data_IF_812945576899
#
_entry.id   IF_812945576899
#
_cell.length_a   1.000
_cell.length_b   1.000
_cell.length_c   1.000
_cell.angle_alpha   90.00
_cell.angle_beta   90.00
_cell.angle_gamma   90.00
#
_symmetry.space_group_name_H-M   'P 1'
#
loop_
_entity.id
_entity.type
_entity.pdbx_description
1 polymer ?
#
# COMPACT_ATOMS: atom_id res chain seq x y z
N UNK A 1 -8.47 -18.00 -8.08
CA UNK A 1 -8.87 -17.14 -7.16
C UNK A 1 -9.36 -16.24 -7.45
N UNK A 2 -10.91 -15.79 -7.68
CA UNK A 2 -11.83 -14.69 -8.45
C UNK A 2 -12.58 -13.99 -7.42
N UNK A 3 -11.66 -12.76 -7.13
CA UNK A 3 -12.10 -12.04 -6.29
C UNK A 3 -13.48 -11.62 -5.84
N UNK A 4 -14.20 -10.84 -7.06
CA UNK A 4 -15.49 -10.63 -7.30
C UNK A 4 -15.49 -10.34 -9.17
N UNK A 5 -16.34 -11.59 -9.28
CA UNK A 5 -16.12 -11.85 -11.11
C UNK A 5 -17.39 -11.47 -11.51
N UNK A 6 -18.10 -9.72 -11.28
CA UNK A 6 -19.42 -8.96 -11.60
C UNK A 6 -19.54 -9.33 -13.16
N UNK A 7 -20.44 -10.18 -13.81
CA UNK A 7 -21.14 -9.59 -15.05
C UNK A 7 -21.39 -8.33 -15.57
N UNK A 8 -21.58 -7.21 -14.60
CA UNK A 8 -21.64 -6.12 -14.93
C UNK A 8 -21.11 -5.70 -13.09
N UNK A 9 -21.59 -4.23 -13.71
CA UNK A 9 -21.61 -3.14 -11.86
C UNK A 9 -22.71 -3.73 -11.27
N UNK A 10 -23.86 -4.21 -11.50
CA UNK A 10 -24.81 -4.67 -10.68
C UNK A 10 -24.58 -5.84 -10.07
N UNK A 11 -23.66 -6.68 -10.56
CA UNK A 11 -23.71 -8.15 -9.99
C UNK A 11 -22.54 -7.92 -9.34
N UNK A 12 -21.40 -6.80 -9.78
CA UNK A 12 -20.67 -6.66 -8.99
C UNK A 12 -20.84 -6.12 -7.46
N UNK A 13 -21.43 -5.55 -7.36
CA UNK A 13 -22.12 -4.72 -6.01
C UNK A 13 -22.93 -6.06 -5.42
N UNK A 14 -23.91 -6.80 -5.75
CA UNK A 14 -24.77 -7.81 -5.22
C UNK A 14 -23.58 -9.02 -4.48
N UNK A 15 -22.48 -8.93 -5.51
CA UNK A 15 -21.43 -10.19 -4.76
C UNK A 15 -20.90 -9.38 -3.98
N UNK A 16 -20.17 -8.16 -3.87
CA UNK A 16 -19.82 -7.22 -2.49
C UNK A 16 -21.45 -7.68 -1.13
N UNK A 17 -21.68 -7.67 -1.38
CA UNK A 17 -22.87 -7.42 -0.65
C UNK A 17 -23.41 -8.93 0.23
N UNK A 18 -23.36 -9.96 -0.73
CA UNK A 18 -23.23 -11.31 -0.24
C UNK A 18 -22.33 -12.05 0.40
N UNK A 19 -21.02 -10.86 0.59
CA UNK A 19 -19.75 -11.03 1.49
C UNK A 19 -20.07 -10.16 2.91
N UNK A 20 -20.24 -8.76 2.67
CA UNK A 20 -19.99 -8.01 3.60
C UNK A 20 -21.37 -7.68 4.20
N UNK A 21 -22.60 -8.18 3.82
CA UNK A 21 -24.06 -8.30 4.23
C UNK A 21 -24.51 -6.95 3.71
N UNK A 22 -26.21 -6.64 3.90
CA UNK A 22 -26.54 -5.69 3.47
C UNK A 22 -26.73 -4.75 4.81
N UNK A 23 -27.06 -4.83 5.97
CA UNK A 23 -26.73 -4.51 7.32
C UNK A 23 -26.20 -2.89 6.78
N UNK A 24 -24.69 -3.71 6.58
CA UNK A 24 -23.38 -2.35 6.75
C UNK A 24 -23.61 -1.84 5.73
N UNK A 25 -24.22 -2.30 4.35
CA UNK A 25 -24.30 -1.12 3.33
C UNK A 25 -25.35 -0.69 3.59
N UNK A 26 -26.88 -0.80 4.40
CA UNK A 26 -27.48 0.01 4.32
C UNK A 26 -27.17 1.64 5.54
N UNK A 27 -26.61 1.04 6.53
CA UNK A 27 -25.94 1.97 7.21
C UNK A 27 -24.87 2.89 6.25
N UNK A 28 -24.14 2.28 5.68
CA UNK A 28 -23.29 3.14 4.88
C UNK A 28 -23.99 4.52 3.83
N UNK A 29 -25.21 3.80 2.98
CA UNK A 29 -26.19 4.43 2.53
C UNK A 29 -26.49 5.93 3.05
N UNK A 30 -27.56 5.48 4.26
CA UNK A 30 -27.72 6.59 5.49
C UNK A 30 -26.80 7.52 6.16
N UNK A 31 -25.48 6.79 6.36
CA UNK A 31 -24.74 7.81 6.81
C UNK A 31 -23.96 8.92 5.55
N UNK A 32 -24.03 8.35 4.76
CA UNK A 32 -23.20 9.47 3.20
C UNK A 32 -24.79 9.97 2.31
N UNK A 33 -25.93 9.81 2.89
CA UNK A 33 -27.21 10.08 2.15
C UNK A 33 -27.46 9.46 0.91
N UNK A 34 -26.36 8.49 0.49
CA UNK A 34 -26.78 8.04 -1.09
C UNK A 34 -27.57 7.51 -1.42
N UNK A 35 -28.16 8.14 -2.72
CA UNK A 35 -29.34 7.66 -3.24
C UNK A 35 -29.04 6.16 -3.99
N UNK A 36 -29.76 4.87 -3.57
CA UNK A 36 -29.32 3.58 -4.30
C UNK A 36 -30.76 4.07 -5.07
N UNK A 37 -30.34 3.41 -6.60
CA UNK A 37 -31.17 3.29 -7.61
C UNK A 37 -32.07 2.14 -7.13
N UNK A 38 -33.10 2.28 -7.77
CA UNK A 38 -34.66 1.25 -7.63
C UNK A 38 -34.22 0.00 -7.93
N UNK A 39 -33.38 0.13 -9.22
CA UNK A 39 -33.24 -1.45 -9.73
C UNK A 39 -32.36 -2.23 -8.52
N UNK A 40 -31.54 -1.83 -7.75
CA UNK A 40 -30.88 -2.39 -6.40
C UNK A 40 -31.98 -3.20 -5.54
N UNK A 41 -33.06 -2.38 -4.85
CA UNK A 41 -33.44 -3.31 -4.45
C UNK A 41 -34.06 -4.33 -4.49
N UNK A 42 -34.60 -4.86 -5.98
CA UNK A 42 -34.72 -5.74 -6.47
C UNK A 42 -34.11 -7.18 -6.02
N UNK A 43 -32.60 -6.85 -6.20
CA UNK A 43 -31.63 -7.56 -6.20
C UNK A 43 -30.59 -8.17 -5.05
N UNK A 44 -30.77 -7.08 -4.17
CA UNK A 44 -29.83 -6.78 -3.08
C UNK A 44 -30.36 -8.01 -1.93
N UNK A 45 -31.43 -8.27 -2.56
CA UNK A 45 -31.91 -9.06 -0.78
C UNK A 45 -31.67 -8.93 0.46
N UNK A 46 -31.91 -9.82 1.11
CA UNK A 46 -31.20 -9.74 2.89
C UNK A 46 -29.40 -10.44 2.83
N UNK A 47 -28.55 -10.32 3.01
CA UNK A 47 -27.09 -11.11 3.11
C UNK A 47 -26.65 -10.83 4.85
N UNK A 48 -26.43 -11.45 5.30
CA UNK A 48 -25.94 -11.46 6.65
C UNK A 48 -24.33 -11.57 6.52
N UNK A 49 -23.83 -10.69 7.10
CA UNK A 49 -21.84 -10.46 7.00
C UNK A 49 -21.33 -11.93 7.14
N UNK A 50 -20.35 -12.70 5.90
CA UNK A 50 -20.43 -13.57 6.38
C UNK A 50 -18.71 -13.35 6.90
N UNK A 51 -18.38 -14.73 7.28
CA UNK A 51 -16.98 -14.65 8.61
C UNK A 51 -16.04 -15.43 6.98
N UNK A 52 -14.88 -14.30 7.03
CA UNK A 52 -13.37 -14.68 6.19
C UNK A 52 -13.42 -16.34 6.28
N UNK A 53 -13.08 -17.33 7.13
CA UNK A 53 -12.91 -18.24 7.14
C UNK A 53 -14.03 -19.38 6.27
N UNK A 54 -14.94 -18.84 5.76
CA UNK A 54 -15.93 -19.53 5.42
C UNK A 54 -15.55 -19.47 3.57
N UNK A 55 -14.08 -19.01 3.31
CA UNK A 55 -13.50 -18.69 2.40
C UNK A 55 -12.15 -19.70 2.36
N UNK A 56 -12.06 -20.07 2.97
CA UNK A 56 -10.55 -21.15 3.24
C UNK A 56 -11.15 -22.48 2.95
N UNK A 57 -10.64 -23.28 1.94
CA UNK A 57 -10.41 -24.36 1.55
C UNK A 57 -8.77 -25.10 1.55
N UNK A 58 -8.87 -26.19 1.38
CA UNK A 58 -7.69 -27.00 1.05
C UNK A 58 -6.25 -26.17 0.48
N UNK A 59 -7.09 -26.16 -1.17
CA UNK A 59 -6.43 -25.32 -1.89
C UNK A 59 -5.39 -23.83 -1.16
N UNK A 60 -5.73 -23.02 -0.69
CA UNK A 60 -5.77 -22.04 -0.37
C UNK A 60 -5.34 -22.00 1.43
N UNK A 61 -5.30 -22.58 2.00
CA UNK A 61 -5.32 -22.92 3.78
C UNK A 61 -3.70 -22.33 4.13
N UNK A 62 -2.61 -22.50 2.95
CA UNK A 62 -1.44 -22.22 3.35
C UNK A 62 -1.41 -21.27 3.24
N UNK A 63 -2.12 -20.16 2.47
CA UNK A 63 -2.07 -19.13 2.24
C UNK A 63 -2.80 -17.84 2.97
N UNK A 64 -3.52 -18.63 4.60
CA UNK A 64 -4.14 -17.86 5.13
C UNK A 64 -3.83 -18.21 6.62
N UNK A 65 -3.42 -17.00 6.82
CA UNK A 65 -3.27 -16.66 8.39
C UNK A 65 -4.60 -15.65 9.37
N UNK A 66 -4.06 -15.97 10.07
CA UNK A 66 -4.78 -15.12 10.87
C UNK A 66 -5.26 -13.74 10.67
N UNK A 67 -3.89 -12.89 10.91
CA UNK A 67 -3.39 -11.65 10.19
C UNK A 67 -3.77 -11.57 8.78
N UNK A 68 -3.85 -12.40 7.71
CA UNK A 68 -4.08 -12.14 6.77
C UNK A 68 -5.67 -11.61 6.09
N UNK A 69 -6.38 -12.71 7.18
CA UNK A 69 -7.96 -12.24 7.26
C UNK A 69 -8.28 -11.04 8.01
N UNK A 70 -7.73 -10.68 9.49
CA UNK A 70 -7.68 -9.11 9.86
C UNK A 70 -7.29 -8.40 8.67
N UNK A 71 -6.03 -7.91 8.22
CA UNK A 71 -5.77 -7.15 6.91
C UNK A 71 -6.78 -6.92 5.91
N UNK A 72 -7.37 -8.43 5.10
CA UNK A 72 -8.39 -8.14 4.40
C UNK A 72 -9.36 -7.69 4.87
N UNK A 73 -10.03 -7.96 6.52
CA UNK A 73 -11.02 -7.13 6.93
C UNK A 73 -11.33 -6.10 6.71
N UNK A 74 -9.92 -5.36 7.50
CA UNK A 74 -9.81 -3.41 7.42
C UNK A 74 -9.74 -3.02 6.04
N UNK A 75 -9.33 -3.59 4.87
CA UNK A 75 -9.47 -2.97 3.23
C UNK A 75 -10.79 -3.51 2.85
N UNK A 76 -11.81 -4.23 2.97
CA UNK A 76 -12.94 -4.81 2.17
C UNK A 76 -13.86 -3.94 3.41
N UNK A 77 -14.08 -2.84 3.50
CA UNK A 77 -15.28 -2.00 4.53
C UNK A 77 -15.83 -1.67 3.19
N UNK A 78 -17.47 -1.04 3.31
CA UNK A 78 -18.24 -0.06 3.22
C UNK A 78 -17.81 1.65 3.41
N UNK A 79 -17.71 1.99 4.08
CA UNK A 79 -17.10 2.64 4.95
C UNK A 79 -15.89 3.17 4.43
N UNK A 80 -15.59 3.99 3.15
CA UNK A 80 -14.22 4.70 2.76
C UNK A 80 -13.54 4.97 3.49
N UNK A 81 -13.95 5.60 4.99
CA UNK A 81 -12.85 6.13 5.78
C UNK A 81 -12.66 5.44 7.02
N UNK A 82 -12.96 4.27 6.64
CA UNK A 82 -12.54 2.73 7.84
C UNK A 82 -11.46 2.02 7.21
N UNK A 83 -11.48 2.70 5.71
CA UNK A 83 -10.29 1.64 5.43
C UNK A 83 -8.76 1.53 5.52
N UNK A 84 -8.22 0.71 5.83
CA UNK A 84 -6.20 1.29 5.66
C UNK A 84 -6.35 2.00 4.88
N UNK A 85 -5.55 2.85 4.98
CA UNK A 85 -4.33 3.61 4.21
C UNK A 85 -3.41 3.07 4.04
N UNK A 86 -2.61 3.14 2.93
CA UNK A 86 -1.42 2.43 2.27
C UNK A 86 -0.34 2.54 3.43
N UNK A 87 -0.13 3.93 4.08
CA UNK A 87 0.97 3.82 5.15
C UNK A 87 0.21 2.82 6.42
N UNK A 88 -1.03 2.84 6.96
CA UNK A 88 -1.37 2.05 7.63
C UNK A 88 -1.07 0.65 7.48
N UNK A 89 -1.64 0.03 6.40
CA UNK A 89 -1.50 -1.18 5.80
C UNK A 89 -0.53 -1.56 5.60
N UNK A 90 1.19 -1.12 5.73
CA UNK A 90 2.33 -1.50 5.26
C UNK A 90 2.52 -1.76 7.23
N UNK A 91 2.13 -1.12 8.35
CA UNK A 91 2.06 -1.41 9.01
C UNK A 91 1.52 -2.27 9.71
N UNK A 92 0.81 -2.79 8.91
CA UNK A 92 -0.12 -4.22 9.75
C UNK A 92 1.02 -5.07 9.70
N UNK A 93 0.49 -6.21 10.91
CA UNK A 93 1.24 -7.50 11.18
C UNK A 93 1.36 -8.49 10.15
N UNK A 94 0.42 -8.72 9.68
CA UNK A 94 0.77 -9.15 8.36
C UNK A 94 2.09 -8.68 7.24
N UNK A 95 2.53 -7.94 7.49
CA UNK A 95 3.66 -7.33 6.47
C UNK A 95 4.86 -7.53 7.62
N UNK A 96 4.84 -7.46 8.72
CA UNK A 96 6.33 -7.89 9.53
C UNK A 96 6.79 -8.62 9.52
N UNK A 97 7.09 -9.53 8.88
CA UNK A 97 7.95 -10.69 8.31
C UNK A 97 8.84 -9.98 7.22
N UNK A 98 7.87 -8.93 5.73
CA UNK A 98 8.80 -8.51 5.09
C UNK A 98 9.21 -7.26 5.71
N UNK A 99 9.07 -6.33 6.38
CA UNK A 99 9.62 -5.50 6.90
C UNK A 99 11.34 -6.08 7.89
N UNK A 100 11.09 -6.83 8.54
CA UNK A 100 12.20 -7.47 9.12
C UNK A 100 13.11 -7.73 8.23
N UNK A 101 12.58 -8.84 7.15
CA UNK A 101 13.70 -9.35 6.24
C UNK A 101 14.44 -8.05 5.64
N UNK A 102 13.54 -6.95 5.18
CA UNK A 102 14.34 -5.80 4.36
C UNK A 102 15.44 -5.10 5.06
N UNK A 103 15.10 -4.91 6.06
CA UNK A 103 15.46 -4.09 7.56
C UNK A 103 16.74 -4.89 7.53
N UNK A 104 16.78 -6.15 7.45
CA UNK A 104 18.20 -6.95 8.00
C UNK A 104 19.06 -7.15 6.49
N UNK A 105 18.51 -7.16 5.30
CA UNK A 105 19.51 -6.85 4.17
C UNK A 105 19.42 -5.57 3.64
N UNK A 106 18.97 -4.26 4.54
CA UNK A 106 19.17 -3.11 4.15
C UNK A 106 20.58 -2.89 5.09
N UNK A 107 20.55 -3.19 6.81
CA UNK A 107 21.71 -3.84 7.36
C UNK A 107 22.90 -4.38 7.34
N UNK A 108 22.65 -5.12 6.47
CA UNK A 108 23.87 -6.42 6.07
C UNK A 108 24.15 -5.37 4.64
N UNK A 109 23.69 -4.63 3.74
CA UNK A 109 24.60 -4.07 2.79
C UNK A 109 25.41 -2.53 3.19
N UNK A 110 25.18 -1.80 4.43
CA UNK A 110 25.83 -1.36 5.18
C UNK A 110 26.62 -1.57 5.67
N UNK A 111 26.46 -2.68 6.50
CA UNK A 111 27.73 -3.34 6.94
C UNK A 111 29.26 -4.06 5.68
N UNK A 112 28.34 -4.23 4.62
CA UNK A 112 29.04 -4.72 3.57
C UNK A 112 30.12 -3.25 2.97
N UNK A 113 29.70 -1.83 3.29
CA UNK A 113 30.15 -1.00 2.72
C UNK A 113 31.09 -0.45 3.69
N UNK A 114 31.25 -0.98 4.71
CA UNK A 114 32.25 -0.90 5.84
C UNK A 114 34.02 -1.25 5.40
N UNK A 115 34.48 -0.30 4.47
CA UNK A 115 36.44 -1.12 4.53
C UNK A 115 36.51 0.79 4.36
N UNK A 116 37.25 1.18 5.16
CA UNK A 116 38.81 1.04 5.84
C UNK A 116 39.49 1.95 5.61
N UNK A 117 39.21 3.27 5.16
CA UNK A 117 40.81 4.17 5.17
C UNK A 117 41.43 4.35 6.15
N UNK A 118 42.75 3.21 6.50
CA UNK A 118 43.49 3.92 7.91
C UNK A 118 43.66 5.11 7.56
N UNK A 119 44.24 6.31 8.70
CA UNK A 119 44.63 7.58 8.46
C UNK A 119 46.30 7.58 8.74
N UNK A 120 46.95 7.66 7.52
CA UNK A 120 48.01 7.36 7.33
C UNK A 120 48.52 8.40 8.38
N UNK A 121 49.46 7.37 9.96
CA UNK A 121 50.29 8.41 10.47
C UNK A 121 51.53 8.57 10.33
N UNK A 122 51.48 10.34 11.06
CA UNK A 122 53.37 10.67 11.27
C UNK A 122 52.70 12.03 10.75
N UNK A 123 52.70 13.56 10.84
CA UNK A 123 54.04 13.83 11.66
C UNK A 123 53.87 15.12 12.32
N UNK A 124 54.03 15.47 13.55
CA UNK A 124 53.80 16.63 14.82
C UNK A 124 54.62 17.56 14.07
N UNK A 125 54.19 19.22 13.59
CA UNK A 125 54.32 20.25 14.36
C UNK A 125 53.48 21.42 14.86
N UNK A 126 53.71 22.12 15.18
CA UNK A 126 53.23 23.29 16.81
C UNK A 126 52.66 24.29 15.73
N UNK A 127 52.26 25.09 16.87
CA UNK A 127 51.09 26.26 16.46
C UNK A 127 51.17 27.52 15.75
N UNK A 128 49.98 27.93 15.17
CA UNK A 128 50.22 29.28 15.21
C UNK A 128 48.40 30.15 14.62
N UNK A 129 47.55 30.09 15.55
CA UNK A 129 46.63 31.71 15.50
C UNK A 129 46.03 31.93 14.20
N UNK A 130 44.97 32.01 13.58
CA UNK A 130 43.85 33.16 13.77
C UNK A 130 42.38 32.96 13.12
N UNK A 131 41.09 33.22 13.48
CA UNK A 131 40.23 34.25 12.65
C UNK A 131 39.25 33.21 11.67
N UNK A 132 38.55 32.99 12.12
CA UNK A 132 37.07 33.77 11.39
C UNK A 132 36.40 33.32 10.03
N UNK A 133 35.74 32.72 10.02
CA UNK A 133 34.68 33.11 8.62
C UNK A 133 33.37 31.82 8.51
N UNK A 134 32.38 32.09 8.87
CA UNK A 134 31.10 31.93 8.26
C UNK A 134 30.75 30.55 7.00
N UNK A 135 29.67 29.81 7.18
CA UNK A 135 28.87 29.33 6.48
C UNK A 135 28.72 28.48 5.45
N UNK A 136 28.30 26.82 5.35
CA UNK A 136 28.16 26.19 3.72
C UNK A 136 27.64 25.11 4.72
N UNK A 137 26.26 24.88 4.41
CA UNK A 137 25.68 23.36 4.34
C UNK A 137 25.68 22.97 3.04
N UNK A 138 26.00 21.64 2.42
CA UNK A 138 25.96 21.43 1.18
C UNK A 138 24.44 20.36 1.49
N UNK A 139 23.58 21.56 0.77
CA UNK A 139 22.17 20.61 0.12
C UNK A 139 22.42 19.47 -0.78
N UNK A 140 21.75 17.79 -0.50
CA UNK A 140 21.69 16.96 -1.63
C UNK A 140 21.28 17.55 -3.44
N UNK A 141 21.97 16.57 -4.30
CA UNK A 141 20.74 16.87 -5.35
C UNK A 141 20.63 15.48 -5.60
N UNK A 142 18.98 16.18 -5.59
CA UNK A 142 18.01 15.38 -6.26
C UNK A 142 18.77 14.90 -7.54
N UNK A 143 18.18 13.59 -8.28
CA UNK A 143 18.28 13.10 -9.83
C UNK A 143 16.99 12.60 -9.97
N UNK A 144 15.88 13.37 -10.77
CA UNK A 144 14.60 13.42 -11.18
C UNK A 144 15.26 12.99 -12.93
N UNK A 145 14.81 11.72 -13.39
CA UNK A 145 14.82 11.64 -15.30
C UNK A 145 13.54 12.32 -15.67
N UNK A 146 14.27 13.20 -16.78
CA UNK A 146 13.21 13.68 -17.56
C UNK A 146 12.57 12.82 -18.46
N UNK A 147 11.46 12.29 -18.85
CA UNK A 147 10.83 11.79 -20.02
C UNK A 147 10.50 12.62 -21.49
N UNK A 148 11.15 12.50 -22.52
CA UNK A 148 11.02 13.35 -23.46
C UNK A 148 10.06 12.77 -24.27
N UNK A 149 8.99 13.25 -24.38
CA UNK A 149 7.57 12.88 -25.34
C UNK A 149 8.00 13.97 -26.71
N UNK A 150 8.14 13.14 -27.31
CA UNK A 150 8.26 13.45 -29.19
C UNK A 150 6.68 13.13 -29.53
N UNK A 151 6.36 14.91 -30.39
CA UNK A 151 5.16 14.45 -30.91
C UNK A 151 5.28 13.83 -32.35
N UNK A 152 4.55 13.14 -32.29
CA UNK A 152 4.55 12.71 -33.90
C UNK A 152 2.82 12.87 -34.51
N UNK A 153 3.21 13.40 -35.79
CA UNK A 153 2.21 14.26 -36.31
C UNK A 153 1.58 12.77 -37.67
N UNK A 154 0.92 12.98 -38.29
CA UNK A 154 -0.24 12.57 -39.32
C UNK A 154 0.50 11.29 -40.40
N UNK A 155 -0.36 11.17 -40.40
CA UNK A 155 -0.84 10.61 -42.00
C UNK A 155 -2.30 9.98 -43.06
N UNK A 156 -3.43 10.69 -42.90
CA UNK A 156 -4.10 10.50 -43.81
C UNK A 156 -4.02 9.99 -45.01
N UNK A 157 -5.13 8.81 -45.69
CA UNK A 157 -5.30 7.77 -46.31
C UNK A 157 -5.41 6.72 -46.63
N UNK A 158 -6.46 6.13 -47.12
CA UNK A 158 -7.22 5.76 -47.85
C UNK A 158 -8.84 5.78 -47.86
#
# INVERSE_FOLDING_TARGET
>A
ARGFHGHDNYDQLVRIVKVLGTEELYEYLDKYQINLESRFNDILGRHSRKRWERFVHSDNQHLVTPEALDFLDKLLRYDHQERLTAREAMEHPYFYAIVKDQQTRFAETQRMSGHNSPPPASTVANPSLSSSTITGMPTSPISSPSITIQPNSTAAQS
#
